data_IF_760684423535
#
_entry.id   IF_760684423535
#
_cell.length_a   1.000
_cell.length_b   1.000
_cell.length_c   1.000
_cell.angle_alpha   90.00
_cell.angle_beta   90.00
_cell.angle_gamma   90.00
#
_symmetry.space_group_name_H-M   'P 1'
#
loop_
_entity.id
_entity.type
_entity.pdbx_description
1 polymer ?
#
# COMPACT_ATOMS: atom_id res chain seq x y z
N UNK A 1 -5.77 9.71 24.13
CA UNK A 1 -5.41 8.84 23.25
C UNK A 1 -5.39 9.02 22.10
N UNK A 2 -6.43 9.88 21.04
CA UNK A 2 -6.57 9.91 19.72
C UNK A 2 -5.49 10.85 19.32
N UNK A 3 -5.04 12.37 20.18
CA UNK A 3 -4.10 12.94 19.20
C UNK A 3 -2.88 12.52 19.38
N UNK A 4 -2.56 11.37 20.48
CA UNK A 4 -0.99 11.00 20.91
C UNK A 4 -0.77 9.97 19.36
N UNK A 5 -1.76 9.32 19.39
CA UNK A 5 -1.64 8.33 18.31
C UNK A 5 -1.67 9.07 17.01
N UNK A 6 -2.15 10.42 16.34
CA UNK A 6 -2.06 11.17 15.28
C UNK A 6 -0.91 11.65 15.12
N UNK A 7 0.14 12.41 16.54
CA UNK A 7 1.21 12.68 16.43
C UNK A 7 2.45 11.74 16.10
N UNK A 8 1.89 10.49 16.47
CA UNK A 8 3.10 9.32 16.76
C UNK A 8 2.99 8.95 14.69
N UNK A 9 2.03 8.71 14.46
CA UNK A 9 1.93 8.50 13.05
C UNK A 9 2.65 9.39 12.11
N UNK A 10 2.15 10.63 12.46
CA UNK A 10 3.06 11.74 11.54
C UNK A 10 4.15 12.21 11.99
N UNK A 11 5.29 11.49 12.74
CA UNK A 11 6.55 11.24 12.85
C UNK A 11 6.90 10.10 12.35
N UNK A 12 6.05 8.81 12.30
CA UNK A 12 6.63 7.63 11.47
C UNK A 12 6.69 7.93 10.14
N UNK A 13 5.81 8.46 9.82
CA UNK A 13 5.96 9.09 8.07
C UNK A 13 6.84 9.84 7.61
N UNK A 14 6.72 10.80 8.56
CA UNK A 14 8.21 11.25 8.14
C UNK A 14 9.89 11.13 8.48
N UNK A 15 9.60 10.01 9.66
CA UNK A 15 10.97 9.24 9.11
C UNK A 15 11.42 7.85 8.02
N UNK A 16 9.96 7.39 7.83
CA UNK A 16 10.09 6.68 6.69
C UNK A 16 10.17 7.17 5.18
N UNK A 17 9.41 8.25 4.80
CA UNK A 17 9.95 9.14 3.75
C UNK A 17 11.16 9.76 3.65
N UNK A 18 11.82 10.33 5.04
CA UNK A 18 13.17 10.64 4.56
C UNK A 18 14.19 9.33 4.70
N UNK A 19 13.88 8.30 5.07
CA UNK A 19 14.54 7.35 4.76
C UNK A 19 14.47 6.85 3.66
N UNK A 20 13.35 7.06 2.67
CA UNK A 20 12.98 6.12 1.30
C UNK A 20 13.87 7.40 0.89
N UNK A 21 13.31 8.94 0.62
CA UNK A 21 14.24 9.33 -0.16
C UNK A 21 15.78 9.59 0.30
N UNK A 22 15.87 9.57 1.32
CA UNK A 22 18.02 9.33 1.24
C UNK A 22 18.06 7.79 0.96
N UNK A 23 17.46 6.77 0.38
CA UNK A 23 17.56 5.35 0.26
C UNK A 23 17.35 5.49 -1.19
N UNK A 24 16.55 6.27 -2.05
CA UNK A 24 16.14 6.84 -3.47
C UNK A 24 17.42 7.56 -4.10
N UNK A 25 18.11 8.41 -3.32
CA UNK A 25 18.82 9.15 -3.63
C UNK A 25 20.47 8.51 -3.39
N UNK A 26 20.78 7.62 -2.72
CA UNK A 26 21.84 6.73 -2.52
C UNK A 26 21.74 5.69 -3.70
N UNK A 27 21.08 5.10 -3.80
CA UNK A 27 20.90 4.13 -4.53
C UNK A 27 20.79 4.51 -5.79
N UNK A 28 20.19 5.36 -6.45
CA UNK A 28 20.78 5.95 -8.22
C UNK A 28 21.67 6.67 -8.24
N UNK A 29 22.30 7.17 -6.96
CA UNK A 29 24.00 7.77 -6.84
C UNK A 29 24.75 6.69 -7.32
N UNK A 30 24.68 5.39 -6.70
CA UNK A 30 25.74 4.60 -6.60
C UNK A 30 25.33 3.60 -8.12
N UNK A 31 23.74 3.32 -8.41
CA UNK A 31 23.79 3.20 -9.51
C UNK A 31 24.42 3.83 -11.03
N UNK A 32 24.30 4.93 -11.06
CA UNK A 32 25.12 6.00 -11.49
C UNK A 32 26.69 6.01 -12.26
N UNK A 33 27.28 5.76 -10.92
CA UNK A 33 28.64 5.89 -10.48
C UNK A 33 28.42 4.39 -11.27
N UNK A 34 28.19 3.01 -10.67
CA UNK A 34 29.05 2.23 -10.86
C UNK A 34 28.54 2.11 -12.72
N UNK A 35 27.91 2.44 -13.63
CA UNK A 35 27.09 2.55 -15.01
C UNK A 35 28.88 3.51 -15.65
N UNK A 36 29.22 4.70 -14.81
CA UNK A 36 30.67 5.81 -15.08
C UNK A 36 31.52 5.09 -15.03
N UNK A 37 32.39 4.29 -13.89
CA UNK A 37 33.37 3.67 -13.22
C UNK A 37 33.70 2.72 -14.10
N UNK A 38 32.66 1.37 -14.01
CA UNK A 38 33.03 -0.01 -14.05
C UNK A 38 32.86 -0.01 -15.64
N UNK A 39 31.27 -0.44 -15.49
CA UNK A 39 31.08 -1.65 -16.87
C UNK A 39 29.55 -0.12 -17.35
N UNK A 40 28.92 0.29 -18.72
CA UNK A 40 28.08 0.68 -18.51
C UNK A 40 26.88 -0.33 -19.00
N UNK A 41 26.04 -0.20 -17.97
CA UNK A 41 24.58 -0.94 -18.31
C UNK A 41 23.38 -0.14 -19.18
N UNK A 42 22.78 -0.58 -19.65
CA UNK A 42 21.68 -0.17 -20.20
C UNK A 42 20.73 0.92 -19.62
N UNK A 43 21.19 2.63 -20.22
CA UNK A 43 20.11 3.25 -19.51
C UNK A 43 18.61 3.09 -19.51
N UNK A 44 18.12 2.71 -20.73
CA UNK A 44 17.16 2.86 -21.13
C UNK A 44 16.08 1.77 -19.96
N UNK A 45 16.65 0.41 -19.87
CA UNK A 45 16.56 -0.45 -19.60
C UNK A 45 16.27 0.09 -17.60
N UNK A 46 17.66 0.72 -17.15
CA UNK A 46 17.04 1.31 -15.77
C UNK A 46 15.96 2.43 -15.94
N UNK A 47 15.90 3.21 -16.82
CA UNK A 47 14.93 4.32 -17.02
C UNK A 47 13.28 3.43 -16.86
N UNK A 48 13.63 2.34 -17.44
CA UNK A 48 11.77 1.58 -17.66
C UNK A 48 11.38 1.11 -16.32
N UNK A 49 12.99 0.62 -15.71
CA UNK A 49 12.71 0.31 -14.06
C UNK A 49 12.44 0.81 -12.92
N UNK A 50 13.09 2.04 -12.88
CA UNK A 50 13.15 2.97 -11.89
C UNK A 50 11.96 4.00 -11.91
N UNK A 51 11.17 4.36 -13.22
CA UNK A 51 10.12 4.61 -13.47
C UNK A 51 8.94 4.80 -11.98
N UNK A 52 8.44 3.09 -12.56
CA UNK A 52 7.28 2.78 -11.35
C UNK A 52 7.87 2.97 -9.84
N UNK A 53 9.12 2.98 -9.47
CA UNK A 53 10.41 3.22 -7.98
C UNK A 53 9.61 4.53 -7.74
N UNK A 54 10.05 6.15 -9.14
CA UNK A 54 9.62 7.08 -8.37
C UNK A 54 8.26 7.08 -8.66
N UNK A 55 7.45 6.84 -9.31
CA UNK A 55 6.23 6.97 -9.06
C UNK A 55 5.40 6.54 -7.50
N UNK A 56 5.63 5.60 -7.45
CA UNK A 56 5.49 4.80 -6.11
C UNK A 56 5.89 5.86 -5.00
N UNK A 57 7.45 6.46 -5.26
CA UNK A 57 7.78 6.75 -3.94
C UNK A 57 6.92 8.47 -4.06
N UNK A 58 6.89 8.94 -5.19
CA UNK A 58 6.23 10.33 -5.27
C UNK A 58 4.56 10.05 -4.54
N UNK A 59 3.60 8.88 -4.85
CA UNK A 59 2.65 8.92 -4.44
C UNK A 59 2.64 8.33 -2.45
N UNK A 60 3.71 8.18 -2.43
CA UNK A 60 3.68 8.02 -0.56
C UNK A 60 4.17 8.81 0.05
N UNK A 61 5.02 10.27 -0.72
CA UNK A 61 5.16 11.39 -0.35
C UNK A 61 3.91 12.03 -0.32
N UNK A 62 3.38 12.23 -1.39
CA UNK A 62 1.88 13.22 -1.20
C UNK A 62 1.07 12.73 -0.31
N UNK A 63 0.62 11.37 -0.05
CA UNK A 63 -0.29 10.75 0.51
C UNK A 63 0.03 10.58 2.42
N UNK A 64 1.49 10.28 2.47
CA UNK A 64 2.05 10.20 3.52
C UNK A 64 2.68 11.39 4.39
N UNK A 65 2.83 12.69 3.84
CA UNK A 65 3.55 13.72 4.30
C UNK A 65 2.38 14.12 5.00
N UNK A 66 2.74 14.51 6.67
CA UNK A 66 2.44 15.34 7.66
C UNK A 66 1.87 16.79 7.05
N UNK A 67 0.83 17.06 7.42
CA UNK A 67 0.63 18.65 6.64
C UNK A 67 0.25 19.39 8.32
N UNK A 68 0.80 20.58 8.38
CA UNK A 68 0.67 21.71 9.92
C UNK A 68 -0.20 22.60 9.32
N UNK A 69 -0.47 23.21 10.25
CA UNK A 69 -1.33 24.84 9.61
C UNK A 69 0.12 25.96 9.86
N UNK A 70 -0.10 26.58 9.02
CA UNK A 70 1.07 27.49 8.91
C UNK A 70 0.69 29.03 9.82
N UNK A 71 -0.49 29.28 10.63
CA UNK A 71 -0.42 30.17 11.01
C UNK A 71 -0.65 29.95 12.85
N UNK A 72 -0.90 28.69 13.25
CA UNK A 72 -0.92 28.08 14.79
C UNK A 72 0.12 26.73 14.84
N UNK A 73 0.69 26.02 13.79
CA UNK A 73 2.17 25.12 14.02
C UNK A 73 1.01 23.66 14.20
N UNK A 74 -0.35 23.76 14.28
CA UNK A 74 -1.29 22.59 14.77
C UNK A 74 -1.21 21.64 13.53
N UNK A 75 -0.68 20.60 13.85
CA UNK A 75 -1.10 19.14 13.02
C UNK A 75 -2.59 19.10 12.58
N UNK A 76 -2.69 19.40 11.12
CA UNK A 76 -4.20 19.57 10.66
C UNK A 76 -4.35 17.99 9.99
N UNK A 77 -3.42 16.98 9.40
CA UNK A 77 -3.35 16.00 9.03
C UNK A 77 -1.84 14.92 9.23
N UNK A 78 -2.24 13.88 9.63
CA UNK A 78 -0.74 13.03 9.94
C UNK A 78 -0.73 12.40 8.92
N UNK A 79 -1.18 12.32 7.49
CA UNK A 79 -1.45 11.82 5.94
C UNK A 79 -2.03 10.31 6.17
N UNK A 80 -1.71 9.17 5.19
CA UNK A 80 -2.18 7.99 5.00
C UNK A 80 -1.31 7.61 5.85
N UNK A 81 -1.46 6.56 6.47
CA UNK A 81 -0.47 5.59 7.23
C UNK A 81 0.27 4.50 6.25
N UNK A 82 1.64 4.87 6.44
CA UNK A 82 2.84 3.85 5.54
C UNK A 82 3.06 2.42 6.25
N UNK A 83 2.58 2.41 7.35
CA UNK A 83 2.65 1.01 7.52
C UNK A 83 1.11 0.24 6.94
N UNK A 84 0.56 1.08 6.79
CA UNK A 84 -0.81 0.10 5.86
C UNK A 84 -0.51 -1.35 5.28
N UNK A 85 -0.84 -2.18 5.36
CA UNK A 85 -1.13 -3.07 4.59
C UNK A 85 -1.63 -3.48 3.28
N UNK A 86 -1.03 -4.16 2.54
CA UNK A 86 -2.18 -4.45 0.63
C UNK A 86 -1.27 -2.95 -0.23
N UNK A 87 -1.76 -1.75 -0.44
CA UNK A 87 -1.59 -1.24 -1.32
C UNK A 87 0.10 -0.54 -0.94
N UNK A 88 -0.04 0.37 0.33
CA UNK A 88 0.80 0.90 0.35
C UNK A 88 2.40 0.12 0.72
N UNK A 89 1.95 -1.23 1.17
CA UNK A 89 2.61 -2.37 1.63
C UNK A 89 3.56 -2.81 -0.52
N UNK A 90 2.86 -2.63 -1.06
CA UNK A 90 2.86 -3.32 -2.61
C UNK A 90 3.75 -1.88 -3.13
N UNK A 91 3.71 -0.97 -2.83
CA UNK A 91 4.36 0.43 -2.88
C UNK A 91 5.73 0.27 -2.72
N UNK A 92 6.10 0.01 -1.21
CA UNK A 92 7.00 -0.07 -1.02
C UNK A 92 7.49 -0.83 -1.66
N UNK A 93 7.17 -2.31 -1.55
CA UNK A 93 7.81 -3.51 -2.32
C UNK A 93 8.32 -3.36 -3.79
N UNK A 94 7.65 -2.68 -4.22
CA UNK A 94 8.08 -1.95 -5.76
C UNK A 94 9.61 -1.32 -5.90
N UNK A 95 9.81 -0.18 -5.17
CA UNK A 95 10.38 0.54 -4.81
C UNK A 95 11.75 -0.64 -4.16
N UNK A 96 11.52 -1.36 -3.24
CA UNK A 96 12.71 -2.18 -2.92
C UNK A 96 13.22 -3.00 -3.51
N UNK A 97 12.36 -4.07 -4.25
CA UNK A 97 12.76 -5.00 -5.19
C UNK A 97 13.22 -3.96 -6.60
N UNK A 98 12.77 -2.80 -7.00
CA UNK A 98 13.38 -2.40 -7.58
C UNK A 98 15.20 -1.89 -7.37
N UNK A 99 15.53 -1.37 -6.08
CA UNK A 99 16.83 -1.23 -6.16
C UNK A 99 17.61 -3.05 -5.83
N UNK A 100 16.98 -3.87 -5.07
CA UNK A 100 17.27 -4.86 -5.22
C UNK A 100 18.42 -5.59 -6.56
N UNK A 101 16.78 -5.37 -7.66
CA UNK A 101 17.50 -5.74 -8.78
C UNK A 101 18.03 -4.93 -9.34
N UNK A 102 18.18 -3.90 -9.01
CA UNK A 102 19.65 -2.42 -10.03
C UNK A 102 20.77 -3.15 -9.15
N UNK A 103 20.83 -3.62 -8.05
CA UNK A 103 21.89 -4.11 -7.28
C UNK A 103 23.16 -5.09 -8.03
N UNK A 104 21.71 -5.91 -8.26
CA UNK A 104 21.73 -7.41 -8.92
C UNK A 104 22.69 -7.24 -10.45
N UNK A 105 21.76 -6.07 -11.13
CA UNK A 105 22.47 -5.86 -12.24
C UNK A 105 23.88 -5.42 -12.12
N UNK A 106 23.88 -4.81 -11.41
CA UNK A 106 24.88 -4.31 -11.57
C UNK A 106 26.45 -5.57 -11.25
N UNK A 107 25.88 -6.47 -10.50
CA UNK A 107 26.67 -7.39 -9.96
C UNK A 107 27.07 -8.49 -10.96
N UNK A 108 25.62 -9.20 -11.60
CA UNK A 108 25.71 -10.06 -12.65
C UNK A 108 24.76 -9.76 -13.69
N UNK A 109 24.97 -7.92 -14.19
CA UNK A 109 24.24 -8.36 -15.31
C UNK A 109 23.05 -8.03 -15.55
N UNK A 110 22.73 -7.69 -16.68
CA UNK A 110 21.23 -7.49 -16.98
C UNK A 110 19.95 -8.90 -16.78
N UNK A 111 20.46 -9.99 -16.29
CA UNK A 111 20.22 -11.02 -15.66
C UNK A 111 19.27 -10.46 -14.24
N UNK A 112 19.73 -9.81 -13.51
CA UNK A 112 19.37 -8.91 -13.02
C UNK A 112 18.02 -8.03 -12.51
N UNK A 113 17.58 -8.10 -13.89
CA UNK A 113 16.31 -7.60 -13.99
C UNK A 113 15.38 -8.39 -13.69
N UNK A 114 15.41 -9.70 -13.61
CA UNK A 114 14.36 -11.02 -13.76
C UNK A 114 13.98 -10.60 -12.15
N UNK A 115 14.42 -10.45 -11.34
CA UNK A 115 14.13 -10.22 -9.84
C UNK A 115 12.98 -9.56 -10.21
N UNK A 116 12.90 -8.53 -10.78
CA UNK A 116 11.64 -7.12 -11.16
C UNK A 116 10.37 -7.75 -11.01
N UNK A 117 9.97 -9.24 -12.21
CA UNK A 117 9.12 -10.09 -12.37
C UNK A 117 8.51 -10.18 -10.89
N UNK A 118 9.12 -10.19 -9.78
CA UNK A 118 8.02 -10.37 -8.17
C UNK A 118 7.15 -9.42 -8.48
N UNK A 119 7.54 -7.67 -8.73
CA UNK A 119 6.20 -6.81 -8.74
C UNK A 119 5.24 -7.27 -9.05
N UNK A 120 5.16 -7.42 -10.45
CA UNK A 120 3.96 -7.55 -11.21
C UNK A 120 3.41 -8.83 -10.86
N UNK A 121 4.18 -10.19 -10.37
CA UNK A 121 3.27 -11.51 -9.89
C UNK A 121 2.78 -11.06 -8.43
N UNK A 122 3.43 -10.20 -7.47
CA UNK A 122 2.65 -10.22 -6.85
C UNK A 122 1.50 -8.93 -6.78
N UNK A 123 1.96 -7.83 -7.47
CA UNK A 123 0.40 -7.00 -7.70
C UNK A 123 -0.77 -7.79 -8.50
N UNK A 124 -0.65 -8.99 -9.37
CA UNK A 124 -1.59 -9.67 -9.72
C UNK A 124 -2.02 -10.63 -8.56
N UNK A 125 -1.10 -11.09 -8.02
CA UNK A 125 -1.94 -11.64 -6.51
C UNK A 125 -2.53 -10.93 -5.93
N UNK A 126 -2.14 -9.70 -5.34
CA UNK A 126 -3.29 -8.88 -4.57
C UNK A 126 -4.67 -8.36 -5.14
N UNK A 127 -4.24 -7.66 -6.51
CA UNK A 127 -5.42 -7.64 -7.29
C UNK A 127 -6.50 -8.76 -7.86
N UNK A 128 -6.11 -9.96 -7.73
CA UNK A 128 -6.51 -10.90 -7.90
C UNK A 128 -7.72 -11.25 -5.81
N UNK A 129 -7.19 -10.65 -5.16
CA UNK A 129 -7.82 -10.86 -3.71
C UNK A 129 -8.82 -9.34 -3.94
N UNK A 130 -8.52 -8.56 -4.32
CA UNK A 130 -9.46 -7.71 -4.37
C UNK A 130 -10.76 -7.37 -5.55
N UNK A 131 -10.02 -8.06 -6.51
CA UNK A 131 -11.11 -8.57 -7.18
C UNK A 131 -12.64 -9.66 -6.60
N UNK A 132 -11.83 -10.23 -6.03
CA UNK A 132 -12.80 -11.49 -5.32
C UNK A 132 -13.56 -10.99 -4.39
N UNK A 133 -13.05 -9.95 -3.64
CA UNK A 133 -13.72 -9.23 -2.91
C UNK A 133 -14.83 -8.26 -3.37
N UNK A 134 -14.62 -8.08 -4.24
CA UNK A 134 -15.74 -6.98 -4.62
C UNK A 134 -16.55 -8.03 -5.57
N UNK A 135 -16.43 -8.71 -6.36
CA UNK A 135 -17.34 -10.16 -6.89
C UNK A 135 -17.92 -10.53 -5.55
N UNK A 136 -17.86 -10.83 -4.22
CA UNK A 136 -18.32 -11.35 -2.99
C UNK A 136 -19.25 -10.59 -3.00
N UNK A 137 -18.43 -8.85 -2.85
CA UNK A 137 -19.77 -7.98 -2.59
C UNK A 137 -20.60 -7.78 -3.15
N UNK A 138 -20.56 -7.61 -4.41
CA UNK A 138 -21.65 -7.54 -5.64
C UNK A 138 -22.41 -8.55 -5.49
N UNK A 139 -22.08 -10.05 -5.53
CA UNK A 139 -23.06 -11.15 -5.36
C UNK A 139 -23.95 -11.08 -4.11
N UNK A 140 -23.36 -10.49 -3.05
CA UNK A 140 -24.10 -10.30 -1.18
C UNK A 140 -24.93 -9.08 -1.81
N UNK A 141 -24.67 -8.14 -2.45
CA UNK A 141 -25.57 -7.12 -2.90
C UNK A 141 -27.01 -7.66 -3.59
N UNK A 142 -26.27 -8.72 -4.94
CA UNK A 142 -27.09 -9.27 -5.80
C UNK A 142 -28.40 -9.90 -4.87
N UNK A 143 -27.39 -11.03 -3.89
CA UNK A 143 -28.20 -12.19 -3.14
C UNK A 143 -29.31 -11.52 -2.43
N UNK A 144 -28.92 -10.31 -1.74
CA UNK A 144 -29.41 -9.55 -0.46
C UNK A 144 -30.98 -9.05 -1.06
N UNK A 145 -31.05 -8.83 -2.72
CA UNK A 145 -32.45 -8.31 -3.10
C UNK A 145 -33.05 -9.73 -3.28
N UNK A 146 -32.35 -10.82 -3.06
CA UNK A 146 -33.33 -12.21 -3.22
C UNK A 146 -34.32 -12.66 -2.19
N UNK A 147 -33.35 -12.00 -1.00
CA UNK A 147 -34.01 -12.02 0.12
C UNK A 147 -34.80 -11.30 0.68
N UNK A 148 -34.70 -9.79 0.10
CA UNK A 148 -35.70 -9.10 -0.21
C UNK A 148 -37.19 -9.22 -0.48
N UNK A 149 -37.37 -10.11 -1.23
CA UNK A 149 -38.17 -10.72 -1.97
C UNK A 149 -39.14 -11.91 -1.78
N UNK A 150 -38.86 -12.62 -1.36
CA UNK A 150 -39.36 -13.79 -1.00
C UNK A 150 -39.68 -13.97 0.71
N UNK A 151 -40.98 -13.30 1.17
CA UNK A 151 -41.55 -13.26 2.58
C UNK A 151 -42.64 -11.86 2.61
N UNK A 152 -43.29 -11.44 1.84
CA UNK A 152 -44.83 -10.67 2.00
C UNK A 152 -46.05 -11.84 1.76
N UNK A 153 -46.54 -12.20 3.04
CA UNK A 153 -47.94 -13.06 2.74
C UNK A 153 -47.99 -14.14 3.28
N UNK A 154 -48.43 -13.67 4.97
CA UNK A 154 -49.12 -14.49 5.85
C UNK A 154 -48.90 -13.88 7.61
N UNK A 155 -50.09 -13.52 8.16
CA UNK A 155 -50.19 -12.78 9.29
C UNK A 155 -50.07 -13.69 9.95
N UNK A 156 -49.46 -14.01 11.16
CA UNK A 156 -49.61 -14.73 12.45
C UNK A 156 -48.21 -14.32 13.57
N UNK A 157 -48.44 -13.15 14.40
CA UNK A 157 -47.93 -13.82 15.95
C UNK A 157 -46.89 -14.46 16.42
N UNK A 158 -45.55 -13.71 16.59
CA UNK A 158 -45.20 -13.78 18.02
C UNK A 158 -44.18 -13.16 18.40
N UNK A 159 -43.99 -12.31 19.54
CA UNK A 159 -43.16 -11.70 20.12
C UNK A 159 -42.06 -12.91 20.91
N UNK A 160 -41.00 -12.85 20.48
CA UNK A 160 -39.94 -13.83 20.78
C UNK A 160 -39.17 -13.39 21.69
N UNK A 161 -39.26 -12.78 22.53
CA UNK A 161 -38.60 -13.01 24.54
C UNK A 161 -36.99 -13.08 24.28
N UNK A 162 -36.69 -11.82 24.69
CA UNK A 162 -35.47 -11.57 25.31
C UNK A 162 -34.96 -12.84 26.73
N UNK A 163 -34.89 -14.11 26.22
CA UNK A 163 -34.67 -15.69 26.87
C UNK A 163 -33.17 -15.72 27.58
N UNK A 164 -32.14 -14.26 27.97
CA UNK A 164 -30.63 -14.70 27.86
C UNK A 164 -30.47 -13.49 29.35
N UNK A 165 -32.06 -13.78 30.52
CA UNK A 165 -31.45 -12.39 31.07
C UNK A 165 -32.42 -12.44 32.72
N UNK A 166 -32.27 -13.79 32.57
CA UNK A 166 -33.04 -14.93 34.01
C UNK A 166 -32.43 -16.12 34.30
N UNK A 167 -31.25 -16.07 34.23
CA UNK A 167 -30.73 -17.13 34.80
C UNK A 167 -29.86 -16.75 35.60
N UNK A 168 -29.80 -15.96 36.89
CA UNK A 168 -28.77 -15.63 37.55
C UNK A 168 -29.99 -14.64 38.71
N UNK A 169 -29.90 -15.71 39.73
CA UNK A 169 -30.97 -15.07 40.93
C UNK A 169 -30.92 -16.68 41.49
#
# INVERSE_FOLDING_TARGET
>A
MAQKAKKDRAKSNTATLNSLHTGSLLFNTLFLLSHLLWRPRSLVAYGLFITPSLLCEYVLETSGRPKYDPATGALRTAGEDLAAAGLTEYMFDVVWVTWAAGVLVVLVGNWGWLLWALVPAYGAYLGSGLLGMGRRTLAQMKGGEALGSAGVGGSTEAAQGNRRARRAA
#
